data_IF_205579787533
#
_entry.id   IF_205579787533
#
_cell.length_a   1.000
_cell.length_b   1.000
_cell.length_c   1.000
_cell.angle_alpha   90.00
_cell.angle_beta   90.00
_cell.angle_gamma   90.00
#
_symmetry.space_group_name_H-M   'P 1'
#
loop_
_entity.id
_entity.type
_entity.pdbx_description
1 polymer ?
#
# COMPACT_ATOMS: atom_id res chain seq x y z
N UNK A 1 18.29 1.67 -8.68
CA UNK A 1 18.02 1.54 -9.68
C UNK A 1 16.74 0.46 -10.79
N UNK A 2 16.79 -1.09 -9.49
CA UNK A 2 16.10 -2.10 -9.58
C UNK A 2 14.72 -2.12 -8.91
N UNK A 3 14.69 -1.40 -8.01
CA UNK A 3 13.65 -1.23 -7.30
C UNK A 3 12.11 -0.04 -8.27
N UNK A 4 12.82 1.09 -8.76
CA UNK A 4 11.91 1.57 -9.43
C UNK A 4 11.15 0.42 -10.80
N UNK A 5 11.76 -0.25 -11.16
CA UNK A 5 11.03 -1.29 -12.04
C UNK A 5 10.02 -2.58 -11.36
N UNK A 6 10.59 -2.90 -10.46
CA UNK A 6 9.29 -3.74 -9.68
C UNK A 6 7.85 -2.74 -8.98
N UNK A 7 8.37 -1.48 -8.72
CA UNK A 7 7.54 -0.48 -8.41
C UNK A 7 6.19 -0.21 -9.42
N UNK A 8 7.21 -0.11 -10.60
CA UNK A 8 6.23 0.03 -11.95
C UNK A 8 5.46 -1.21 -12.06
N UNK A 9 5.70 -2.78 -12.33
CA UNK A 9 5.42 -3.37 -12.62
C UNK A 9 4.26 -3.89 -11.66
N UNK A 10 4.50 -4.15 -10.29
CA UNK A 10 3.63 -4.01 -9.15
C UNK A 10 2.12 -3.32 -9.50
N UNK A 11 2.48 -2.31 -9.34
CA UNK A 11 1.52 -1.19 -9.00
C UNK A 11 1.02 -1.44 -10.24
N UNK A 12 1.55 -1.09 -11.49
CA UNK A 12 1.43 -0.98 -13.09
C UNK A 12 0.21 -2.77 -13.21
N UNK A 13 0.47 -3.64 -12.67
CA UNK A 13 -0.50 -4.67 -12.65
C UNK A 13 -1.96 -4.25 -11.54
N UNK A 14 -2.43 -3.81 -10.54
CA UNK A 14 -3.34 -3.37 -10.21
C UNK A 14 -4.47 -2.87 -10.28
N UNK A 15 -5.53 -3.10 -10.26
CA UNK A 15 -6.52 -2.14 -10.68
C UNK A 15 -6.70 -0.78 -9.68
N UNK A 16 -6.48 0.34 -9.99
CA UNK A 16 -5.84 1.78 -9.78
C UNK A 16 -7.41 2.54 -9.89
N UNK A 17 -8.10 2.78 -8.90
CA UNK A 17 -9.21 3.94 -8.36
C UNK A 17 -8.99 5.18 -9.66
N UNK A 18 -10.08 5.70 -9.28
CA UNK A 18 -9.85 7.01 -9.83
C UNK A 18 -9.87 8.52 -8.64
N UNK A 19 -10.50 8.47 -7.58
CA UNK A 19 -10.92 9.20 -6.84
C UNK A 19 -9.70 8.64 -5.37
N UNK A 20 -9.50 9.81 -4.64
CA UNK A 20 -8.64 9.51 -3.12
C UNK A 20 -9.48 8.89 -2.38
N UNK A 21 -9.15 8.22 -1.05
CA UNK A 21 -9.59 8.02 0.06
C UNK A 21 -9.35 7.37 1.27
N UNK A 22 -10.46 8.12 2.27
CA UNK A 22 -9.99 8.22 3.55
C UNK A 22 -9.81 6.67 4.18
N UNK A 23 -8.79 6.06 4.87
CA UNK A 23 -8.56 4.68 5.27
C UNK A 23 -8.24 4.87 6.53
N UNK A 24 -8.89 3.99 7.18
CA UNK A 24 -8.67 4.08 8.80
C UNK A 24 -8.06 3.06 9.60
N UNK A 25 -7.30 3.08 10.44
CA UNK A 25 -6.22 1.64 10.84
C UNK A 25 -7.52 1.39 12.12
N UNK A 26 -7.38 0.19 11.39
CA UNK A 26 -8.84 -0.40 12.56
C UNK A 26 -7.73 -0.49 14.02
N UNK A 27 -7.00 -0.71 14.20
CA UNK A 27 -6.16 -0.84 15.54
C UNK A 27 -5.87 0.15 15.91
N UNK A 28 -5.89 1.60 15.21
CA UNK A 28 -5.57 2.81 16.58
C UNK A 28 -6.54 3.65 16.12
N UNK A 29 -7.96 3.43 15.31
CA UNK A 29 -8.64 4.45 14.85
C UNK A 29 -8.07 5.60 14.02
N UNK A 30 -7.27 5.78 13.64
CA UNK A 30 -6.45 7.27 13.51
C UNK A 30 -6.90 6.88 11.99
N UNK A 31 -6.94 7.90 10.96
CA UNK A 31 -7.84 7.93 9.80
C UNK A 31 -6.34 8.87 8.95
N UNK A 32 -6.09 8.50 7.77
CA UNK A 32 -5.48 9.22 6.51
C UNK A 32 -6.28 8.94 5.00
N UNK A 33 -5.95 10.41 4.52
CA UNK A 33 -6.35 10.18 3.05
C UNK A 33 -5.50 10.28 1.98
N UNK A 34 -5.82 8.48 0.93
CA UNK A 34 -4.39 8.20 0.03
C UNK A 34 -4.99 8.76 -1.24
N UNK A 35 -3.76 8.66 -2.20
CA UNK A 35 -4.27 8.64 -3.37
C UNK A 35 -4.89 7.56 -3.82
N UNK A 36 -4.72 7.54 -5.52
CA UNK A 36 -5.75 5.84 -5.78
C UNK A 36 -4.48 5.48 -5.85
N UNK A 37 -3.29 5.42 -5.98
CA UNK A 37 -2.20 4.38 -6.57
C UNK A 37 -2.00 3.18 -4.87
N UNK A 38 -1.87 4.39 -3.86
CA UNK A 38 -1.57 4.03 -2.69
C UNK A 38 -2.78 3.45 -1.79
N UNK A 39 -4.09 3.75 -2.16
CA UNK A 39 -5.19 2.69 -1.81
C UNK A 39 -4.65 1.07 -2.61
N UNK A 40 -4.51 1.26 -3.62
CA UNK A 40 -4.50 0.03 -4.53
C UNK A 40 -3.31 -0.94 -4.01
N UNK A 41 -2.10 -0.21 -3.34
CA UNK A 41 -1.22 -1.04 -2.64
C UNK A 41 -1.23 -1.35 -1.03
N UNK A 42 -1.96 -0.43 -0.78
CA UNK A 42 -2.79 -0.35 0.31
C UNK A 42 -3.30 -2.32 0.38
N UNK A 43 -4.52 -1.81 -0.60
CA UNK A 43 -5.34 -3.14 -0.34
C UNK A 43 -4.40 -4.41 -0.63
N UNK A 44 -3.42 -4.33 -1.77
CA UNK A 44 -2.49 -5.68 -1.73
C UNK A 44 -1.81 -5.63 -0.55
N UNK A 45 -1.26 -4.92 0.05
CA UNK A 45 -0.86 -5.60 1.18
C UNK A 45 -1.01 -6.52 2.55
N UNK A 46 -3.08 -5.59 2.74
CA UNK A 46 -4.15 -6.17 3.10
C UNK A 46 -4.51 -7.77 3.05
N UNK A 47 -4.85 -8.13 1.53
CA UNK A 47 -5.15 -8.93 1.33
C UNK A 47 -3.94 -10.05 0.94
N UNK A 48 -2.75 -9.37 0.73
CA UNK A 48 -1.51 -10.80 0.91
C UNK A 48 -1.25 -10.97 2.21
N UNK A 49 -1.55 -10.10 3.26
CA UNK A 49 -1.51 -10.60 4.78
C UNK A 49 -2.52 -11.75 5.20
N UNK A 50 -4.02 -11.33 4.71
CA UNK A 50 -4.96 -12.53 4.89
C UNK A 50 -4.45 -13.98 4.48
N UNK A 51 -4.38 -13.75 3.02
CA UNK A 51 -3.85 -15.11 2.71
C UNK A 51 -2.26 -15.41 2.77
N UNK A 52 -0.98 -14.83 3.56
CA UNK A 52 -0.15 -15.57 3.96
C UNK A 52 0.74 -15.30 2.41
N UNK A 53 0.49 -14.65 1.67
CA UNK A 53 1.08 -13.82 0.32
C UNK A 53 2.30 -13.25 0.69
N UNK A 54 3.54 -13.48 1.92
CA UNK A 54 4.18 -12.70 2.49
C UNK A 54 5.63 -11.91 1.58
N UNK A 55 5.85 -12.36 0.78
CA UNK A 55 6.14 -11.69 -1.08
C UNK A 55 5.95 -10.48 -1.39
N UNK A 56 4.47 -10.48 -1.55
CA UNK A 56 3.46 -9.24 -1.75
C UNK A 56 3.58 -8.46 -0.43
N UNK A 57 3.61 -8.67 0.61
CA UNK A 57 3.49 -7.99 1.48
C UNK A 57 5.07 -7.15 2.00
N UNK A 58 6.01 -8.16 1.99
CA UNK A 58 7.49 -7.54 1.92
C UNK A 58 7.67 -6.35 1.00
N UNK A 59 7.64 -6.81 -0.37
CA UNK A 59 7.80 -5.96 -1.59
C UNK A 59 6.52 -4.31 -1.30
N UNK A 60 5.28 -4.99 -0.78
CA UNK A 60 4.55 -3.91 -0.75
C UNK A 60 4.77 -2.95 0.10
N UNK A 61 5.32 -3.23 1.12
CA UNK A 61 5.47 -2.46 2.52
C UNK A 61 6.66 -1.73 2.23
N UNK A 62 8.15 -2.21 1.30
CA UNK A 62 8.67 -1.75 0.97
C UNK A 62 9.10 -0.41 0.33
N UNK A 63 7.89 -0.51 -0.70
CA UNK A 63 7.29 0.41 -2.30
C UNK A 63 6.83 1.42 -1.07
N UNK A 64 5.47 1.17 -0.50
CA UNK A 64 4.58 1.87 0.65
C UNK A 64 5.21 3.31 1.39
N UNK A 65 6.33 2.08 2.22
CA UNK A 65 7.04 2.95 3.08
C UNK A 65 7.96 4.23 2.71
N UNK A 66 8.55 3.61 1.12
CA UNK A 66 9.83 4.82 0.84
C UNK A 66 8.68 5.74 -0.29
N UNK A 67 7.41 5.58 -0.47
CA UNK A 67 6.33 6.55 -1.42
C UNK A 67 5.65 7.29 -0.42
N UNK A 68 4.61 6.78 0.23
CA UNK A 68 3.98 6.91 1.50
C UNK A 68 4.52 7.17 2.06
N UNK A 69 5.35 7.72 3.45
CA UNK A 69 6.18 7.08 5.00
C UNK A 69 4.84 7.69 5.80
N UNK A 70 4.36 9.15 5.63
CA UNK A 70 3.11 9.30 6.88
C UNK A 70 1.78 8.30 6.64
N UNK A 71 1.53 8.07 5.65
CA UNK A 71 0.48 7.13 5.86
C UNK A 71 0.73 5.44 6.18
N UNK A 72 2.31 5.80 5.94
CA UNK A 72 3.20 4.00 6.29
C UNK A 72 2.78 3.95 7.95
N UNK A 73 3.16 4.97 8.66
CA UNK A 73 3.13 5.44 10.49
C UNK A 73 1.95 5.52 10.86
N UNK A 74 0.76 5.79 10.14
CA UNK A 74 -0.67 5.76 10.28
C UNK A 74 -1.69 3.96 10.07
N UNK A 75 -1.09 3.45 9.03
CA UNK A 75 -2.03 2.62 8.50
C UNK A 75 -1.30 0.91 8.95
N UNK A 76 0.33 1.40 8.99
CA UNK A 76 1.01 -0.13 8.36
C UNK A 76 2.20 -0.48 9.22
N UNK A 77 2.69 0.45 10.26
CA UNK A 77 3.70 0.61 11.55
C UNK A 77 2.87 -0.08 12.52
#
# INVERSE_FOLDING_TARGET
MQVMEEEKNLIGGLMIGTENEVVTNPYSGKSVELCPEAVALYDLIKGAEMIGDYENVETGLAIFSRNWPDAYMVLLD
#
